data_IF_683047889091
#
_entry.id   IF_683047889091
#
_cell.length_a   1.000
_cell.length_b   1.000
_cell.length_c   1.000
_cell.angle_alpha   90.00
_cell.angle_beta   90.00
_cell.angle_gamma   90.00
#
_symmetry.space_group_name_H-M   'P 1'
#
loop_
_entity.id
_entity.type
_entity.pdbx_description
1 polymer ?
#
# COMPACT_ATOMS: atom_id res chain seq x y z
N UNK A 1 13.43 -2.54 21.31
CA UNK A 1 11.96 -1.63 21.39
C UNK A 1 12.44 -0.51 22.86
N UNK A 2 12.21 0.61 22.56
CA UNK A 2 12.70 1.61 23.48
C UNK A 2 11.97 2.66 23.55
N UNK A 3 11.61 3.20 22.34
CA UNK A 3 10.44 4.62 22.18
C UNK A 3 9.03 4.25 22.46
N UNK A 4 8.48 3.14 22.23
CA UNK A 4 7.15 3.53 22.51
C UNK A 4 6.77 2.71 23.89
N UNK A 5 6.98 3.68 25.20
CA UNK A 5 6.53 2.99 26.58
C UNK A 5 5.59 3.99 27.25
N UNK A 6 4.88 4.80 26.31
CA UNK A 6 3.63 5.53 26.38
C UNK A 6 2.13 5.30 25.65
N UNK A 7 1.38 5.60 26.24
CA UNK A 7 -0.03 5.27 25.02
C UNK A 7 0.09 6.60 24.64
N UNK A 8 0.25 7.62 24.83
CA UNK A 8 0.27 9.34 24.24
C UNK A 8 1.13 8.37 22.83
N UNK A 9 2.61 8.64 22.91
CA UNK A 9 3.63 7.93 21.61
C UNK A 9 3.18 7.74 20.91
N UNK A 10 2.10 6.16 21.40
CA UNK A 10 1.52 5.37 20.32
C UNK A 10 0.64 6.06 19.40
N UNK A 11 -0.47 6.70 20.22
CA UNK A 11 -1.64 7.63 18.87
C UNK A 11 -1.01 8.44 18.63
N UNK A 12 0.33 9.52 19.30
CA UNK A 12 0.95 10.05 17.48
C UNK A 12 1.36 9.67 16.71
N UNK A 13 2.20 8.46 17.08
CA UNK A 13 2.51 7.29 16.03
C UNK A 13 1.16 7.06 14.63
N UNK A 14 0.58 6.38 15.44
CA UNK A 14 -0.49 6.31 14.76
C UNK A 14 -1.42 7.05 14.04
N UNK A 15 -1.71 8.39 14.42
CA UNK A 15 -1.84 9.70 13.61
C UNK A 15 -0.52 9.94 12.73
N UNK A 16 0.32 10.16 12.88
CA UNK A 16 1.15 10.14 11.46
C UNK A 16 1.91 8.81 10.67
N UNK A 17 1.05 7.86 11.01
CA UNK A 17 1.11 6.50 10.11
C UNK A 17 -0.34 6.40 9.46
N UNK A 18 -1.61 7.42 10.19
CA UNK A 18 -2.93 7.13 9.64
C UNK A 18 -2.84 7.99 8.71
N UNK A 19 -2.25 9.88 8.76
CA UNK A 19 -1.98 10.91 7.78
C UNK A 19 -1.08 10.48 6.32
N UNK A 20 -0.28 9.60 6.79
CA UNK A 20 0.61 9.18 5.20
C UNK A 20 0.01 8.07 4.98
N UNK A 21 -0.46 6.96 5.53
CA UNK A 21 -1.27 6.21 4.56
C UNK A 21 -2.73 6.71 3.71
N UNK A 22 -3.48 7.57 4.50
CA UNK A 22 -4.63 8.46 4.10
C UNK A 22 -4.02 9.52 2.47
N UNK A 23 -3.14 9.71 2.83
CA UNK A 23 -2.44 10.63 1.63
C UNK A 23 -2.04 9.90 0.42
N UNK A 24 -1.32 8.90 1.18
CA UNK A 24 -0.85 7.89 -0.64
C UNK A 24 -2.56 7.33 -0.98
N UNK A 25 -3.20 6.64 -0.27
CA UNK A 25 -4.07 6.41 -0.57
C UNK A 25 -4.87 7.11 -1.39
N UNK A 26 -5.16 8.53 -1.19
CA UNK A 26 -5.83 9.19 -1.88
C UNK A 26 -5.14 9.69 -3.21
N UNK A 27 -3.80 10.12 -3.55
CA UNK A 27 -2.95 9.69 -4.25
C UNK A 27 -2.56 8.93 -5.56
N UNK A 28 -3.01 7.56 -5.02
CA UNK A 28 -3.25 6.37 -5.99
C UNK A 28 -4.30 6.42 -6.64
N UNK A 29 -5.27 6.92 -5.95
CA UNK A 29 -6.47 6.80 -6.66
C UNK A 29 -6.54 7.84 -7.34
N UNK A 30 -6.09 9.10 -7.42
CA UNK A 30 -6.21 10.05 -8.30
C UNK A 30 -5.25 10.16 -9.33
N UNK A 31 -3.78 9.70 -9.33
CA UNK A 31 -3.40 9.40 -10.64
C UNK A 31 -4.20 8.02 -11.28
N UNK A 32 -4.63 6.89 -10.56
CA UNK A 32 -5.21 6.01 -11.43
C UNK A 32 -6.57 6.82 -12.30
N UNK A 33 -7.12 7.72 -11.40
CA UNK A 33 -8.47 8.05 -12.55
C UNK A 33 -7.31 8.98 -13.65
N UNK A 34 -6.69 9.32 -13.59
CA UNK A 34 -6.20 10.35 -14.59
C UNK A 34 -5.38 9.43 -15.90
N UNK A 35 -5.19 8.40 -15.60
CA UNK A 35 -4.48 7.09 -16.40
C UNK A 35 -5.61 6.60 -17.26
N UNK A 36 -6.84 6.66 -16.42
CA UNK A 36 -7.95 5.80 -17.54
C UNK A 36 -8.78 6.43 -18.79
N UNK A 37 -8.39 5.64 -19.77
CA UNK A 37 -9.42 5.80 -20.85
C UNK A 37 -11.01 6.23 -20.75
N UNK A 38 -11.21 7.54 -20.49
CA UNK A 38 -12.77 8.00 -20.74
C UNK A 38 -14.13 6.97 -20.62
N UNK A 39 -13.91 6.35 -21.72
CA UNK A 39 -14.56 5.51 -22.06
C UNK A 39 -15.06 4.18 -21.56
N UNK A 40 -13.92 3.60 -20.81
CA UNK A 40 -14.13 2.62 -19.66
C UNK A 40 -13.78 3.37 -18.33
N UNK A 41 -14.16 4.05 -17.84
CA UNK A 41 -13.72 4.30 -16.87
C UNK A 41 -14.30 3.81 -15.78
N UNK A 42 -15.42 2.82 -15.66
CA UNK A 42 -16.20 1.95 -14.52
C UNK A 42 -15.68 0.67 -14.67
N UNK A 43 -15.00 -0.13 -15.55
CA UNK A 43 -14.36 -0.98 -15.78
C UNK A 43 -12.78 -1.14 -15.39
N UNK A 44 -11.93 0.14 -15.27
CA UNK A 44 -10.77 -0.03 -15.08
C UNK A 44 -10.86 0.30 -13.44
N UNK A 45 -11.76 1.36 -12.67
CA UNK A 45 -12.26 1.51 -11.36
C UNK A 45 -12.79 0.15 -10.86
N UNK A 46 -13.44 -0.95 -11.68
CA UNK A 46 -13.89 -1.86 -10.98
C UNK A 46 -12.75 -2.74 -10.44
N UNK A 47 -11.86 -2.88 -11.75
CA UNK A 47 -10.39 -3.54 -11.24
C UNK A 47 -9.99 -3.31 -10.31
N UNK A 48 -9.65 -2.17 -10.43
CA UNK A 48 -9.12 -1.46 -9.04
C UNK A 48 -9.22 -1.57 -7.47
N UNK A 49 -10.46 -1.52 -7.48
CA UNK A 49 -11.62 -2.00 -6.50
C UNK A 49 -11.56 -3.85 -6.68
N UNK A 50 -11.30 -3.91 -6.76
CA UNK A 50 -11.47 -5.82 -6.84
C UNK A 50 -9.75 -5.66 -6.03
N UNK A 51 -9.06 -5.73 -7.28
CA UNK A 51 -7.41 -5.72 -6.51
C UNK A 51 -7.43 -5.29 -5.22
N UNK A 52 -7.70 -4.00 -4.91
CA UNK A 52 -7.45 -3.50 -3.58
C UNK A 52 -8.18 -4.29 -2.55
N UNK A 53 -9.59 -4.88 -3.09
CA UNK A 53 -9.88 -5.33 -2.16
C UNK A 53 -9.05 -6.84 -1.48
N UNK A 54 -8.53 -7.76 -2.87
CA UNK A 54 -7.77 -9.17 -2.81
C UNK A 54 -6.69 -8.54 -1.94
N UNK A 55 -5.85 -7.11 -2.25
CA UNK A 55 -4.73 -6.79 -1.69
C UNK A 55 -4.96 -6.71 -0.09
N UNK A 56 -6.25 -6.46 0.36
CA UNK A 56 -6.81 -5.94 2.04
C UNK A 56 -6.83 -7.23 2.65
N UNK A 57 -7.45 -8.47 2.11
CA UNK A 57 -7.42 -9.80 2.13
C UNK A 57 -6.07 -10.21 2.74
N UNK A 58 -5.60 -10.64 1.59
CA UNK A 58 -4.27 -11.26 1.03
C UNK A 58 -3.23 -10.67 1.93
N UNK A 59 -2.86 -9.41 2.44
CA UNK A 59 -1.93 -8.81 3.49
C UNK A 59 -1.96 -9.78 4.52
N UNK A 60 -3.23 -9.58 5.73
CA UNK A 60 -3.19 -10.38 6.66
C UNK A 60 -2.95 -11.67 6.98
N UNK A 61 -3.56 -12.54 5.77
CA UNK A 61 -3.65 -13.72 5.73
C UNK A 61 -2.42 -14.06 5.37
N UNK A 62 -1.27 -13.64 4.74
CA UNK A 62 0.30 -13.88 4.89
C UNK A 62 0.97 -13.19 6.29
N UNK A 63 0.71 -12.14 6.75
CA UNK A 63 0.83 -12.00 7.50
C UNK A 63 0.80 -13.33 9.20
N UNK A 64 -0.75 -13.38 9.12
CA UNK A 64 -1.26 -14.40 9.89
C UNK A 64 -0.54 -15.99 9.70
N UNK A 65 -0.58 -16.23 8.79
CA UNK A 65 0.29 -17.97 8.44
C UNK A 65 1.70 -17.28 8.68
N UNK A 66 2.63 -16.84 8.60
CA UNK A 66 4.09 -16.47 8.81
C UNK A 66 4.08 -16.42 10.45
N UNK A 67 3.44 -15.67 11.01
CA UNK A 67 3.40 -15.07 12.15
C UNK A 67 2.87 -16.65 13.24
N UNK A 68 1.83 -17.34 12.45
CA UNK A 68 1.68 -18.61 13.03
C UNK A 68 2.63 -19.61 12.99
N UNK A 69 2.96 -20.16 12.12
CA UNK A 69 3.77 -20.71 11.22
C UNK A 69 5.26 -20.65 12.10
N UNK A 70 5.91 -19.45 11.89
CA UNK A 70 7.68 -19.21 13.12
C UNK A 70 7.03 -19.18 14.72
N UNK A 71 5.79 -18.71 14.93
CA UNK A 71 5.77 -18.46 16.44
C UNK A 71 5.91 -17.15 17.21
N UNK A 72 6.42 -16.32 16.05
CA UNK A 72 6.62 -15.31 16.84
C UNK A 72 6.44 -14.05 15.50
N UNK A 73 5.44 -12.97 16.38
CA UNK A 73 4.57 -11.99 15.49
C UNK A 73 5.75 -11.06 14.71
N UNK A 74 6.38 -10.67 15.25
CA UNK A 74 7.66 -10.37 15.00
C UNK A 74 8.17 -10.42 13.29
N UNK A 75 7.92 -11.41 13.00
CA UNK A 75 8.47 -12.29 11.53
C UNK A 75 7.12 -11.94 10.64
N UNK A 76 6.08 -12.22 11.73
CA UNK A 76 5.06 -11.80 10.86
C UNK A 76 4.53 -10.77 10.38
N UNK A 77 5.31 -9.59 10.75
CA UNK A 77 5.22 -8.18 10.54
C UNK A 77 5.87 -7.77 9.72
N UNK A 78 7.12 -8.17 9.70
CA UNK A 78 8.38 -8.86 8.82
C UNK A 78 7.97 -8.87 7.70
N UNK A 79 6.83 -9.85 7.41
CA UNK A 79 6.51 -10.15 5.99
C UNK A 79 6.14 -9.17 5.37
N UNK A 80 5.79 -7.54 5.61
CA UNK A 80 4.39 -7.11 4.62
C UNK A 80 6.18 -6.06 4.34
N UNK A 81 7.33 -6.30 4.96
CA UNK A 81 8.59 -5.54 4.01
C UNK A 81 8.54 -6.32 2.82
N UNK A 82 8.85 -7.68 2.89
CA UNK A 82 8.69 -8.78 1.24
C UNK A 82 7.86 -8.33 0.23
N UNK A 83 6.63 -7.81 0.18
CA UNK A 83 5.68 -6.98 -0.29
C UNK A 83 5.72 -5.70 -0.84
N UNK A 84 6.52 -5.31 0.04
CA UNK A 84 6.73 -4.17 -0.19
C UNK A 84 8.14 -3.61 -1.20
N UNK A 85 9.58 -4.57 -0.88
CA UNK A 85 10.41 -4.83 -2.07
C UNK A 85 9.69 -5.18 -3.14
N UNK A 86 9.06 -6.36 -3.07
CA UNK A 86 8.19 -7.26 -4.14
C UNK A 86 7.40 -5.51 -4.94
N UNK A 87 6.81 -4.74 -4.46
CA UNK A 87 6.15 -3.77 -5.03
C UNK A 87 7.11 -2.79 -5.75
N UNK A 88 8.14 -2.27 -4.55
CA UNK A 88 9.11 -1.58 -5.17
C UNK A 88 10.12 -2.17 -6.37
N UNK A 89 10.24 -2.90 -6.70
CA UNK A 89 10.83 -3.51 -7.79
C UNK A 89 10.07 -3.84 -9.13
N UNK A 90 8.80 -4.17 -8.91
CA UNK A 90 7.48 -3.32 -10.07
C UNK A 90 7.87 -2.89 -10.16
N UNK A 91 7.59 -1.53 -9.69
CA UNK A 91 7.79 -0.05 -10.13
C UNK A 91 8.48 0.65 -10.84
N UNK A 92 10.05 -0.38 -10.40
CA UNK A 92 11.02 0.38 -11.19
C UNK A 92 10.51 0.14 -12.59
N UNK A 93 9.96 -1.05 -13.04
CA UNK A 93 9.61 -1.04 -14.25
C UNK A 93 8.44 0.15 -15.40
N UNK A 94 8.01 0.51 -13.96
CA UNK A 94 6.89 1.69 -14.68
C UNK A 94 7.72 3.12 -15.19
N UNK A 95 7.80 3.00 -16.25
CA UNK A 95 8.39 4.36 -17.09
C UNK A 95 7.05 5.04 -17.02
N UNK A 96 7.28 6.42 -16.35
CA UNK A 96 6.50 7.71 -16.76
C UNK A 96 6.32 8.03 -18.05
N UNK A 97 5.20 7.90 -18.60
CA UNK A 97 4.53 8.64 -19.53
C UNK A 97 5.26 9.93 -20.26
N UNK A 98 5.77 10.25 -20.96
CA UNK A 98 6.86 11.52 -21.07
C UNK A 98 6.34 13.14 -20.98
N UNK A 99 7.48 13.45 -20.24
CA UNK A 99 6.96 15.00 -20.10
C UNK A 99 7.00 15.95 -21.82
N UNK A 100 6.00 15.36 -22.37
CA UNK A 100 5.85 16.17 -23.93
C UNK A 100 4.59 17.02 -23.94
N UNK A 101 4.90 17.97 -23.32
CA UNK A 101 3.41 19.19 -23.20
C UNK A 101 4.38 20.55 -22.12
N UNK A 102 5.15 20.89 -22.90
CA UNK A 102 5.62 22.21 -23.08
C UNK A 102 6.92 22.20 -24.20
N UNK A 103 6.48 22.98 -25.44
CA UNK A 103 6.97 23.31 -26.35
C UNK A 103 5.54 24.09 -26.78
#
# INVERSE_FOLDING_TARGET
>A
AYFLETALQMYILAGVIGLVQGGIQALSRSLFSQLIPPEKNAEFFGFYNVVGKAAAVFGPVMMGTIAHVSGNPRLGILSVALLFFAGMFFFRRVQEPGHEASD
#
